data_IF_618326907985
#
_entry.id   IF_618326907985
#
_cell.length_a   1.000
_cell.length_b   1.000
_cell.length_c   1.000
_cell.angle_alpha   90.00
_cell.angle_beta   90.00
_cell.angle_gamma   90.00
#
_symmetry.space_group_name_H-M   'P 1'
#
loop_
_entity.id
_entity.type
_entity.pdbx_description
1 polymer ?
#
# COMPACT_ATOMS: atom_id res chain seq x y z
N UNK A 1 -19.84 24.34 38.59
CA UNK A 1 -19.29 24.76 37.26
C UNK A 1 -19.34 23.75 36.04
N UNK A 2 -20.02 23.70 35.45
CA UNK A 2 -19.72 22.43 34.72
C UNK A 2 -18.89 22.00 33.69
N UNK A 3 -18.76 20.77 33.47
CA UNK A 3 -17.97 20.30 33.02
C UNK A 3 -17.90 20.38 30.84
N UNK A 4 -17.11 20.76 30.62
CA UNK A 4 -15.90 21.40 29.18
C UNK A 4 -14.73 21.24 29.33
N UNK A 5 -14.51 19.90 28.64
CA UNK A 5 -12.98 19.23 28.27
C UNK A 5 -12.83 18.10 27.95
N UNK A 6 -14.09 18.09 27.22
CA UNK A 6 -14.35 16.95 26.15
C UNK A 6 -14.30 17.16 24.72
N UNK A 7 -13.36 17.47 23.95
CA UNK A 7 -13.16 17.95 22.36
C UNK A 7 -11.69 18.36 22.29
N UNK A 8 -10.99 16.94 22.83
CA UNK A 8 -9.40 17.15 21.85
C UNK A 8 -9.43 15.58 20.91
N UNK A 9 -9.23 15.17 21.11
CA UNK A 9 -8.99 13.53 20.56
C UNK A 9 -9.77 13.29 19.36
N UNK A 10 -11.10 13.50 19.48
CA UNK A 10 -12.16 13.47 18.41
C UNK A 10 -11.95 14.38 17.32
N UNK A 11 -11.71 15.67 17.74
CA UNK A 11 -11.91 16.82 16.74
C UNK A 11 -10.36 16.88 16.05
N UNK A 12 -9.60 16.30 16.96
CA UNK A 12 -8.28 16.45 16.19
C UNK A 12 -8.04 15.02 15.18
N UNK A 13 -8.79 14.00 15.25
CA UNK A 13 -8.96 12.88 14.56
C UNK A 13 -9.44 13.11 13.24
N UNK A 14 -10.67 14.27 13.02
CA UNK A 14 -11.12 14.76 12.00
C UNK A 14 -10.22 15.46 11.10
N UNK A 15 -8.95 16.04 11.53
CA UNK A 15 -7.97 16.77 11.12
C UNK A 15 -6.95 16.11 10.29
N UNK A 16 -7.31 14.98 9.76
CA UNK A 16 -6.04 13.99 9.16
C UNK A 16 -7.20 12.86 8.57
N UNK A 17 -5.96 12.58 7.34
CA UNK A 17 -6.82 11.10 6.75
C UNK A 17 -5.72 10.67 6.02
N UNK A 18 -5.58 9.23 6.03
CA UNK A 18 -5.00 8.98 4.50
C UNK A 18 -5.06 9.15 3.15
N UNK A 19 -3.58 8.88 2.32
CA UNK A 19 -3.93 8.64 0.82
C UNK A 19 -4.84 7.42 1.01
N UNK A 20 -5.59 7.61 0.13
CA UNK A 20 -6.82 6.10 -0.27
C UNK A 20 -6.38 5.81 -1.57
N UNK A 21 -6.00 4.09 -1.69
CA UNK A 21 -5.67 3.50 -2.90
C UNK A 21 -6.43 2.55 -2.44
N UNK A 22 -6.68 1.77 -4.01
CA UNK A 22 -6.65 0.46 -4.28
C UNK A 22 -5.56 -0.23 -3.91
N UNK A 23 -5.13 -1.50 -3.25
CA UNK A 23 -3.72 -2.13 -3.00
C UNK A 23 -4.14 -3.70 -3.75
N UNK A 24 -3.19 -4.05 -4.83
CA UNK A 24 -3.22 -5.62 -4.66
C UNK A 24 -1.84 -5.71 -4.71
N UNK A 25 -1.63 -6.77 -3.11
CA UNK A 25 0.11 -6.97 -3.12
C UNK A 25 -0.12 -8.50 -3.15
N UNK A 26 0.75 -9.03 -3.95
CA UNK A 26 1.11 -10.46 -3.97
C UNK A 26 2.77 -10.50 -3.50
N UNK A 27 2.89 -11.88 -2.71
CA UNK A 27 3.86 -11.76 -1.86
C UNK A 27 3.89 -12.80 -1.12
N UNK A 28 5.17 -13.57 -0.68
CA UNK A 28 5.74 -14.89 -0.44
C UNK A 28 5.99 -14.75 1.10
N UNK A 29 5.63 -16.11 1.62
CA UNK A 29 5.49 -16.71 3.04
C UNK A 29 7.13 -15.95 3.51
N UNK A 30 7.15 -14.78 4.57
CA UNK A 30 8.49 -14.58 5.42
C UNK A 30 8.80 -13.03 4.76
N UNK A 31 8.26 -13.10 3.26
CA UNK A 31 8.68 -11.77 2.44
C UNK A 31 8.74 -10.65 3.26
N UNK A 32 9.22 -9.58 2.70
CA UNK A 32 9.83 -8.33 3.20
C UNK A 32 9.33 -7.30 2.08
N UNK A 33 8.28 -6.58 2.05
CA UNK A 33 8.06 -5.63 1.16
C UNK A 33 8.49 -4.23 1.72
N UNK A 34 8.96 -3.40 1.45
CA UNK A 34 9.12 -1.66 1.38
C UNK A 34 7.63 -0.70 1.27
N UNK A 35 6.77 -0.46 1.28
CA UNK A 35 6.30 0.54 1.46
C UNK A 35 6.07 2.18 1.95
N UNK A 36 5.63 3.01 1.59
CA UNK A 36 5.24 4.50 2.38
C UNK A 36 3.82 4.30 2.16
N UNK A 37 3.01 4.89 3.81
CA UNK A 37 1.74 5.29 3.71
C UNK A 37 2.02 7.28 4.27
N UNK A 38 1.32 7.88 3.37
CA UNK A 38 1.07 9.31 3.43
C UNK A 38 0.08 9.56 4.24
N UNK A 39 0.21 10.53 4.88
CA UNK A 39 -0.95 10.88 6.40
C UNK A 39 -0.99 12.46 6.06
N UNK A 40 -2.09 13.27 5.40
CA UNK A 40 -1.95 14.41 5.57
C UNK A 40 -3.38 15.45 6.89
N UNK A 41 -2.83 16.22 6.93
CA UNK A 41 -3.57 17.26 8.04
C UNK A 41 -3.93 18.53 7.75
N UNK A 42 -5.19 18.51 8.04
CA UNK A 42 -6.04 20.17 7.88
C UNK A 42 -5.60 20.79 8.44
N UNK A 43 -4.29 21.41 9.29
CA UNK A 43 -3.65 22.13 9.75
C UNK A 43 -1.76 22.00 9.85
N UNK A 44 -1.61 23.20 10.17
CA UNK A 44 0.03 23.45 9.99
C UNK A 44 0.17 22.72 11.65
N UNK A 45 -0.24 22.75 12.19
CA UNK A 45 -0.02 21.99 14.19
C UNK A 45 -0.86 20.35 13.88
N UNK A 46 -0.17 19.21 13.13
CA UNK A 46 -0.83 18.03 13.16
C UNK A 46 -1.01 17.45 14.46
N UNK A 47 -1.94 16.11 14.57
CA UNK A 47 -2.31 15.84 15.99
C UNK A 47 -1.56 15.01 17.04
N UNK A 48 -0.69 15.00 16.06
CA UNK A 48 0.59 14.29 16.95
C UNK A 48 1.76 14.42 16.08
N UNK A 49 3.15 14.13 16.83
CA UNK A 49 4.31 14.64 16.51
C UNK A 49 4.72 12.95 16.10
N UNK A 50 5.63 13.13 15.20
CA UNK A 50 6.35 12.02 14.31
C UNK A 50 6.79 11.01 15.34
N UNK A 51 7.63 11.65 16.56
CA UNK A 51 8.51 10.19 17.92
C UNK A 51 7.08 9.71 18.22
N UNK A 52 5.32 10.34 18.50
CA UNK A 52 4.62 9.75 19.19
C UNK A 52 4.11 8.79 18.55
N UNK A 53 4.56 8.28 17.23
CA UNK A 53 3.96 7.17 15.96
C UNK A 53 4.96 5.77 16.60
N UNK A 54 4.23 5.23 17.59
CA UNK A 54 4.71 3.88 18.16
C UNK A 54 4.85 2.28 16.95
N UNK A 55 3.14 2.35 16.88
CA UNK A 55 3.22 0.51 16.03
C UNK A 55 2.09 1.43 14.68
N UNK A 56 1.61 0.35 14.03
CA UNK A 56 1.00 0.45 12.78
C UNK A 56 0.69 -1.10 12.84
N UNK A 57 -1.00 -1.33 12.31
CA UNK A 57 -1.29 -2.46 12.04
C UNK A 57 -2.72 -2.07 11.19
N UNK A 58 -2.75 -3.99 10.54
CA UNK A 58 -3.75 -4.39 9.70
C UNK A 58 -4.88 -4.69 10.48
N UNK A 59 -6.22 -4.56 11.26
CA UNK A 59 -7.01 -4.99 11.94
C UNK A 59 -7.43 -6.27 11.24
N UNK A 60 -8.09 -5.70 10.27
CA UNK A 60 -8.41 -7.04 9.72
C UNK A 60 -7.64 -8.22 8.77
N UNK A 61 -6.48 -7.56 8.67
CA UNK A 61 -5.55 -8.52 8.24
C UNK A 61 -3.97 -8.73 9.11
N UNK A 62 -4.49 -9.30 10.49
CA UNK A 62 -3.18 -9.34 11.24
C UNK A 62 -2.19 -10.43 10.79
N UNK A 63 -2.22 -11.08 9.52
CA UNK A 63 -0.83 -12.09 8.96
C UNK A 63 -0.44 -11.20 8.23
N UNK A 64 -0.53 -10.03 7.88
CA UNK A 64 0.28 -9.04 7.20
C UNK A 64 0.77 -8.24 7.93
N UNK A 65 1.81 -8.41 8.51
CA UNK A 65 2.68 -7.36 9.04
C UNK A 65 2.80 -5.60 8.60
N UNK A 66 3.01 -4.75 9.44
CA UNK A 66 3.21 -3.54 8.83
C UNK A 66 3.71 -3.03 10.13
N UNK A 67 5.15 -3.42 9.89
CA UNK A 67 6.72 -3.09 10.38
C UNK A 67 6.74 -1.59 10.41
N UNK A 68 6.77 -0.28 11.14
CA UNK A 68 6.80 0.89 11.07
C UNK A 68 8.51 0.72 10.80
N UNK A 69 9.18 1.48 9.99
CA UNK A 69 10.81 2.06 10.01
C UNK A 69 11.37 2.97 9.98
N UNK A 70 10.52 4.13 9.38
CA UNK A 70 10.58 5.75 9.36
C UNK A 70 9.50 6.44 9.64
N UNK A 71 9.09 7.44 9.93
CA UNK A 71 8.42 8.78 10.45
C UNK A 71 8.69 9.82 9.77
N UNK A 72 8.90 10.33 8.26
CA UNK A 72 9.25 11.64 8.21
C UNK A 72 8.27 12.76 8.12
N UNK A 73 8.17 13.82 8.71
CA UNK A 73 7.23 15.37 8.11
C UNK A 73 8.07 15.74 6.85
N UNK A 74 7.22 16.20 6.10
CA UNK A 74 7.35 16.67 4.77
C UNK A 74 6.73 18.01 4.46
N UNK A 75 7.13 18.91 3.92
CA UNK A 75 6.57 20.46 3.44
C UNK A 75 5.11 20.30 3.05
N UNK A 76 4.54 21.37 3.44
CA UNK A 76 2.96 21.54 3.00
C UNK A 76 2.62 21.24 1.63
N UNK A 77 1.76 20.72 1.34
CA UNK A 77 0.96 20.28 -0.29
C UNK A 77 -0.02 20.53 -0.13
N UNK A 78 -0.55 21.62 -1.08
CA UNK A 78 -2.25 22.03 -1.50
C UNK A 78 -2.66 22.91 -0.08
N UNK A 79 -1.81 23.07 0.64
CA UNK A 79 -2.09 23.86 2.45
C UNK A 79 -2.35 22.49 3.10
N UNK A 80 -2.19 21.23 2.95
CA UNK A 80 -1.88 20.14 3.93
C UNK A 80 -0.01 20.11 4.32
N UNK A 81 0.22 19.73 5.52
CA UNK A 81 1.20 19.45 5.93
C UNK A 81 0.68 17.87 6.22
N UNK A 82 1.84 17.26 5.50
CA UNK A 82 2.02 15.43 5.98
C UNK A 82 2.87 14.79 6.28
N UNK A 83 2.49 13.95 6.86
CA UNK A 83 3.75 12.62 6.98
C UNK A 83 3.73 11.23 6.25
N UNK A 84 5.47 11.31 5.98
CA UNK A 84 5.48 10.35 5.36
C UNK A 84 5.92 8.87 6.81
N UNK A 85 4.79 7.69 6.32
CA UNK A 85 4.95 6.49 7.39
C UNK A 85 6.12 5.17 6.83
N UNK A 86 7.03 5.26 6.62
CA UNK A 86 7.69 4.28 5.70
C UNK A 86 7.89 2.99 6.51
N UNK A 87 7.71 2.10 5.87
CA UNK A 87 7.16 0.57 6.70
C UNK A 87 7.78 -0.52 6.04
N UNK A 88 7.75 -1.45 6.12
CA UNK A 88 8.05 -3.28 5.62
C UNK A 88 6.56 -3.89 5.80
N UNK A 89 6.24 -4.37 4.70
CA UNK A 89 5.12 -5.34 5.18
C UNK A 89 5.60 -6.81 4.95
N UNK A 90 5.05 -7.53 5.92
CA UNK A 90 5.70 -8.99 6.25
C UNK A 90 4.68 -9.68 6.36
N UNK A 91 4.97 -10.50 5.87
CA UNK A 91 3.92 -12.26 5.02
C UNK A 91 3.83 -12.79 6.14
N UNK A 92 3.21 -12.94 6.93
CA UNK A 92 3.15 -14.36 8.22
C UNK A 92 2.90 -15.58 7.84
N UNK A 93 1.75 -15.74 6.86
CA UNK A 93 1.37 -16.59 6.71
C UNK A 93 0.86 -16.83 5.06
N UNK A 94 0.54 -18.16 4.46
CA UNK A 94 0.17 -18.10 3.13
C UNK A 94 -1.56 -17.68 3.37
N UNK A 95 -2.00 -17.29 2.38
CA UNK A 95 -3.62 -17.04 1.83
C UNK A 95 -3.81 -15.72 1.39
N UNK A 96 -5.23 -15.63 1.42
CA UNK A 96 -5.88 -14.12 0.57
C UNK A 96 -6.35 -13.46 1.67
N UNK A 97 -5.78 -11.98 1.81
CA UNK A 97 -6.28 -11.46 3.04
C UNK A 97 -6.94 -9.93 2.53
N UNK A 98 -8.10 -9.12 3.04
CA UNK A 98 -8.07 -7.97 3.26
C UNK A 98 -8.11 -7.14 4.32
N UNK A 99 -7.90 -5.69 3.93
CA UNK A 99 -7.71 -4.80 4.45
C UNK A 99 -8.49 -3.35 4.27
N UNK A 100 -8.89 -2.42 4.96
CA UNK A 100 -9.74 -0.92 4.40
C UNK A 100 -9.07 -0.31 5.78
N UNK A 101 -8.41 -0.85 6.55
CA UNK A 101 -8.02 0.45 7.47
C UNK A 101 -6.53 0.26 8.09
N UNK A 102 -5.57 1.36 8.27
CA UNK A 102 -4.54 1.68 8.88
C UNK A 102 -4.66 2.17 10.03
N UNK A 103 -4.75 1.09 11.17
CA UNK A 103 -4.29 1.48 12.58
C UNK A 103 -2.98 2.09 13.34
N UNK A 104 -3.09 3.03 13.35
CA UNK A 104 -1.90 3.95 13.81
C UNK A 104 -2.45 4.46 15.30
N UNK A 105 -0.98 4.15 16.01
CA UNK A 105 -1.13 4.00 17.94
C UNK A 105 -0.17 5.38 18.11
N UNK A 106 -0.35 6.39 18.39
CA UNK A 106 0.53 7.75 18.51
C UNK A 106 0.18 7.68 20.10
N UNK A 107 1.54 7.74 21.25
CA UNK A 107 1.13 8.01 22.42
C UNK A 107 0.05 7.28 23.43
N UNK A 108 -0.69 7.76 23.59
CA UNK A 108 -2.00 7.02 24.08
C UNK A 108 -3.06 6.96 23.32
N UNK A 109 -2.85 7.35 22.01
CA UNK A 109 -4.21 7.43 21.72
C UNK A 109 -4.10 6.45 19.94
N UNK A 110 -5.00 5.76 19.94
CA UNK A 110 -5.53 5.01 18.77
C UNK A 110 -5.76 5.51 17.95
N UNK A 111 -6.10 5.67 15.98
CA UNK A 111 -6.55 6.18 14.93
C UNK A 111 -6.14 5.12 14.09
N UNK A 112 -8.17 4.89 13.62
CA UNK A 112 -7.72 3.88 12.29
C UNK A 112 -8.14 4.76 11.35
N UNK A 113 -7.65 4.90 10.06
CA UNK A 113 -7.55 5.42 8.60
C UNK A 113 -8.12 4.71 7.66
N UNK A 114 -9.31 4.73 7.21
CA UNK A 114 -9.50 4.34 5.92
C UNK A 114 -8.10 4.38 4.99
N UNK A 115 -7.79 3.48 4.33
CA UNK A 115 -6.98 3.20 3.14
C UNK A 115 -7.25 2.76 2.04
N UNK A 116 -8.50 2.94 1.80
CA UNK A 116 -9.21 2.09 0.25
C UNK A 116 -9.18 0.53 0.56
N UNK A 117 -9.22 -0.01 -0.77
CA UNK A 117 -9.60 -1.16 -0.32
C UNK A 117 -8.06 -2.20 -0.68
N UNK A 118 -7.32 -2.90 0.04
CA UNK A 118 -5.98 -3.31 0.17
C UNK A 118 -6.65 -5.16 0.13
N UNK A 119 -5.69 -5.90 -0.77
CA UNK A 119 -5.90 -6.86 -1.19
C UNK A 119 -4.58 -7.94 -1.17
N UNK A 120 -4.05 -8.60 -0.24
CA UNK A 120 -3.28 -9.94 -0.26
C UNK A 120 -3.29 -10.74 -0.64
N UNK A 121 -2.21 -11.16 -1.31
CA UNK A 121 -2.00 -12.74 -2.03
C UNK A 121 -0.99 -13.28 -1.69
N UNK A 122 -0.86 -14.13 -0.64
CA UNK A 122 0.14 -14.69 0.18
C UNK A 122 0.27 -16.15 -0.53
N UNK A 123 1.38 -16.05 -1.12
CA UNK A 123 1.55 -17.38 -1.76
C UNK A 123 2.97 -18.16 -1.15
N UNK A 124 3.57 -19.06 -1.92
CA UNK A 124 4.70 -19.68 -1.23
C UNK A 124 5.70 -18.75 -1.23
N UNK A 125 7.21 -18.96 -0.35
CA UNK A 125 8.26 -18.17 -0.67
C UNK A 125 9.59 -18.09 -2.00
N UNK A 126 9.56 -17.02 -2.57
CA UNK A 126 10.17 -16.94 -3.99
C UNK A 126 11.22 -17.48 -4.02
N UNK A 127 11.42 -18.75 -4.83
CA UNK A 127 12.70 -19.40 -5.32
C UNK A 127 13.95 -18.26 -4.81
N UNK A 128 15.29 -18.92 -4.48
CA UNK A 128 16.58 -18.48 -4.32
C UNK A 128 17.14 -18.22 -5.76
N UNK A 129 16.95 -18.89 -6.60
CA UNK A 129 17.70 -18.77 -8.24
C UNK A 129 16.49 -17.77 -8.74
N UNK A 130 16.83 -16.44 -9.28
CA UNK A 130 16.24 -15.64 -9.78
C UNK A 130 15.69 -15.90 -11.31
N UNK A 131 14.77 -16.09 -11.80
CA UNK A 131 14.60 -16.52 -13.40
C UNK A 131 13.76 -15.22 -14.21
N UNK A 132 14.08 -14.36 -13.12
CA UNK A 132 13.04 -12.85 -13.72
C UNK A 132 13.68 -11.89 -13.16
N UNK A 133 14.45 -10.79 -13.44
CA UNK A 133 14.76 -9.44 -12.98
C UNK A 133 13.34 -8.59 -13.04
N UNK A 134 12.81 -8.44 -12.16
CA UNK A 134 11.59 -7.51 -11.48
C UNK A 134 11.28 -6.04 -11.14
N UNK A 135 12.77 -5.24 -10.95
CA UNK A 135 13.40 -4.54 -10.83
C UNK A 135 13.42 -3.36 -11.71
N UNK A 136 13.33 -3.94 -13.03
CA UNK A 136 13.30 -2.88 -13.66
C UNK A 136 12.11 -2.44 -14.42
N UNK A 137 10.58 -2.81 -13.38
CA UNK A 137 9.53 -1.94 -13.85
C UNK A 137 9.26 -0.88 -13.40
N UNK A 138 8.63 0.35 -13.81
CA UNK A 138 8.07 1.50 -12.92
C UNK A 138 8.02 1.37 -11.58
N UNK A 139 8.28 2.01 -10.97
CA UNK A 139 7.39 1.96 -9.40
C UNK A 139 6.80 3.03 -9.36
N UNK A 140 6.54 3.84 -9.79
CA UNK A 140 5.48 4.68 -10.13
C UNK A 140 4.81 4.95 -11.65
N UNK A 141 3.77 5.36 -11.68
CA UNK A 141 2.74 5.89 -12.93
C UNK A 141 2.27 6.76 -12.67
N UNK A 142 1.81 7.07 -14.28
CA UNK A 142 0.94 8.54 -14.43
C UNK A 142 -0.48 7.73 -14.53
N UNK A 143 -0.58 6.34 -15.05
CA UNK A 143 -1.40 5.58 -15.53
C UNK A 143 -2.21 5.05 -14.78
N UNK A 144 -3.86 5.94 -14.49
CA UNK A 144 -4.23 5.24 -12.92
C UNK A 144 -5.24 3.67 -13.49
N UNK A 145 -5.70 3.63 -14.65
CA UNK A 145 -5.89 2.81 -15.40
C UNK A 145 -5.30 1.79 -15.97
N UNK A 146 -3.84 1.48 -15.46
CA UNK A 146 -3.02 0.43 -16.23
C UNK A 146 -1.67 0.48 -15.16
N UNK A 147 -1.14 -1.49 -15.34
CA UNK A 147 -0.28 -1.21 -14.47
C UNK A 147 1.50 -1.50 -15.67
N UNK A 148 1.99 -0.63 -15.75
CA UNK A 148 2.96 -0.66 -16.34
C UNK A 148 4.09 -1.69 -16.28
N UNK A 149 4.83 -2.55 -16.60
CA UNK A 149 5.68 -3.71 -16.51
C UNK A 149 6.78 -3.49 -17.55
N UNK A 150 8.38 -3.87 -17.39
CA UNK A 150 9.25 -4.56 -17.78
C UNK A 150 10.00 -5.51 -17.29
N UNK A 151 9.77 -6.86 -17.52
CA UNK A 151 10.43 -7.88 -16.57
C UNK A 151 11.75 -8.23 -17.84
N UNK A 152 12.55 -8.69 -17.34
CA UNK A 152 13.55 -9.34 -18.13
C UNK A 152 14.43 -10.45 -17.74
N UNK A 153 13.58 -11.50 -18.68
CA UNK A 153 13.71 -13.30 -18.08
C UNK A 153 15.37 -13.45 -18.50
N UNK A 154 15.56 -14.88 -17.46
CA UNK A 154 16.71 -15.22 -17.78
C UNK A 154 16.85 -16.10 -19.18
N UNK A 155 17.90 -16.93 -19.80
CA UNK A 155 17.85 -17.77 -20.56
C UNK A 155 17.49 -18.76 -20.84
N UNK A 156 16.47 -19.27 -21.39
CA UNK A 156 15.56 -20.61 -21.93
C UNK A 156 13.83 -20.11 -20.76
N UNK A 157 14.05 -18.91 -20.06
CA UNK A 157 13.02 -18.87 -18.87
C UNK A 157 11.72 -18.63 -20.11
N UNK A 158 10.62 -18.62 -19.79
CA UNK A 158 9.44 -17.86 -20.78
C UNK A 158 8.37 -17.47 -19.51
N UNK A 159 7.58 -16.09 -19.73
CA UNK A 159 6.81 -15.11 -18.91
C UNK A 159 5.57 -16.43 -18.92
N UNK A 160 4.77 -16.88 -17.87
CA UNK A 160 3.66 -17.94 -18.27
C UNK A 160 2.41 -16.81 -18.33
N UNK A 161 2.15 -16.12 -16.97
CA UNK A 161 1.35 -15.00 -16.92
C UNK A 161 1.72 -14.03 -15.32
N UNK A 162 1.14 -13.07 -15.46
CA UNK A 162 0.97 -11.98 -14.51
C UNK A 162 -0.25 -11.52 -13.76
N UNK A 163 0.24 -12.14 -12.62
CA UNK A 163 -1.42 -12.06 -11.63
C UNK A 163 -1.47 -10.77 -10.87
N UNK A 164 -2.83 -10.06 -10.91
CA UNK A 164 -2.79 -8.72 -10.20
C UNK A 164 -4.63 -8.70 -9.44
N UNK A 165 -4.65 -9.34 -8.27
CA UNK A 165 -5.58 -9.40 -7.49
C UNK A 165 -6.42 -10.71 -8.01
N UNK A 166 -7.10 -11.09 -8.03
CA UNK A 166 -7.93 -12.14 -8.79
C UNK A 166 -8.08 -12.39 -10.77
N UNK A 167 -7.26 -11.14 -11.19
CA UNK A 167 -7.12 -11.12 -12.30
C UNK A 167 -5.97 -11.55 -12.95
N UNK A 168 -5.71 -12.80 -14.07
CA UNK A 168 -4.67 -13.70 -14.32
C UNK A 168 -4.35 -13.08 -15.88
N UNK A 169 -3.12 -12.59 -16.47
CA UNK A 169 -3.07 -12.43 -17.85
C UNK A 169 -2.03 -13.44 -18.16
N UNK A 170 -2.56 -14.24 -18.87
CA UNK A 170 -1.96 -15.34 -20.27
C UNK A 170 -1.07 -14.72 -20.57
N UNK A 171 0.17 -15.31 -20.69
CA UNK A 171 1.27 -14.92 -21.95
C UNK A 171 1.72 -13.84 -22.37
N UNK A 172 1.92 -13.28 -21.29
CA UNK A 172 1.85 -11.83 -21.13
C UNK A 172 3.36 -11.56 -21.81
N UNK A 173 3.81 -10.03 -22.72
CA UNK A 173 4.73 -9.76 -23.22
C UNK A 173 5.94 -9.45 -21.97
N UNK A 174 7.25 -9.49 -22.18
CA UNK A 174 8.39 -9.48 -21.27
C UNK A 174 8.48 -7.90 -20.78
N UNK A 175 7.55 -6.58 -21.52
CA UNK A 175 7.37 -5.10 -20.87
C UNK A 175 5.83 -4.68 -21.74
N UNK A 176 5.11 -4.16 -21.37
CA UNK A 176 3.99 -3.30 -21.49
C UNK A 176 2.88 -2.68 -20.37
N UNK A 177 1.49 -2.82 -20.84
CA UNK A 177 0.56 -2.58 -19.90
C UNK A 177 -0.34 -3.51 -19.43
N UNK A 178 -0.38 -3.39 -18.36
CA UNK A 178 -1.97 -4.45 -17.99
C UNK A 178 -3.30 -3.68 -17.40
N UNK A 179 -4.43 -3.64 -17.80
CA UNK A 179 -5.65 -2.96 -17.56
C UNK A 179 -5.39 -2.96 -16.01
N UNK A 180 -5.88 -2.33 -15.49
CA UNK A 180 -6.36 -1.87 -13.68
C UNK A 180 -8.07 -1.79 -13.93
N UNK A 181 -8.72 -2.38 -13.30
CA UNK A 181 -10.12 -2.45 -13.30
C UNK A 181 -11.18 -1.54 -12.35
N UNK A 182 -9.74 -1.02 -11.48
CA UNK A 182 -11.13 -0.23 -10.75
C UNK A 182 -10.61 1.87 -11.47
N UNK A 183 -12.09 2.00 -10.56
CA UNK A 183 -12.05 3.45 -11.01
C UNK A 183 -11.32 4.40 -9.86
N UNK A 184 -10.28 3.92 -8.85
CA UNK A 184 -9.81 4.72 -7.76
C UNK A 184 -8.33 5.50 -8.49
N UNK A 185 -8.13 6.64 -7.93
CA UNK A 185 -7.09 7.52 -8.75
C UNK A 185 -5.57 7.36 -8.75
N UNK A 186 -5.82 6.30 -7.78
CA UNK A 186 -4.27 5.67 -7.07
C UNK A 186 -4.46 4.27 -6.86
N UNK A 187 -3.74 3.65 -7.02
CA UNK A 187 -3.79 2.09 -6.98
C UNK A 187 -2.40 2.07 -6.78
N UNK A 188 -2.01 0.45 -5.50
CA UNK A 188 -0.53 0.07 -5.69
C UNK A 188 -0.83 -1.11 -5.85
N UNK A 189 0.23 -1.86 -7.02
CA UNK A 189 0.34 -2.91 -7.60
C UNK A 189 1.24 -4.00 -7.32
N UNK A 190 1.37 -4.92 -6.68
CA UNK A 190 2.82 -5.51 -6.45
C UNK A 190 2.19 -7.15 -7.12
N UNK A 191 2.49 -7.58 -8.28
CA UNK A 191 2.50 -9.01 -8.88
C UNK A 191 2.61 -9.63 -8.38
N UNK A 192 1.74 -10.94 -8.70
CA UNK A 192 2.46 -12.78 -8.91
C UNK A 192 2.87 -12.28 -9.99
N UNK A 193 4.40 -13.11 -10.60
CA UNK A 193 5.13 -13.57 -12.16
C UNK A 193 4.83 -15.21 -11.53
N UNK A 194 4.24 -15.93 -12.63
CA UNK A 194 4.99 -17.37 -13.14
C UNK A 194 5.76 -17.00 -13.90
N UNK A 195 6.65 -17.85 -14.32
CA UNK A 195 7.95 -18.27 -14.82
C UNK A 195 7.83 -19.47 -15.25
N UNK A 196 8.12 -20.34 -16.29
CA UNK A 196 8.75 -21.43 -16.58
C UNK A 196 10.20 -21.43 -17.05
N UNK A 197 10.98 -22.36 -16.83
CA UNK A 197 12.26 -22.79 -17.35
C UNK A 197 12.55 -24.32 -17.02
N UNK A 198 12.65 -24.97 -18.04
CA UNK A 198 12.76 -26.63 -18.11
C UNK A 198 11.91 -27.28 -17.80
N UNK A 199 10.60 -26.86 -18.23
CA UNK A 199 9.23 -27.37 -18.06
C UNK A 199 8.72 -27.54 -16.47
N UNK A 200 9.36 -26.45 -15.67
CA UNK A 200 9.09 -26.00 -14.52
C UNK A 200 8.54 -24.86 -13.91
N UNK A 201 7.45 -24.49 -13.49
CA UNK A 201 7.09 -23.14 -12.99
C UNK A 201 7.47 -22.60 -11.64
N UNK A 202 7.32 -21.87 -11.47
CA UNK A 202 8.24 -21.06 -10.55
C UNK A 202 7.29 -19.26 -10.64
N UNK A 203 6.98 -18.81 -9.12
CA UNK A 203 6.38 -17.84 -8.63
C UNK A 203 7.69 -16.78 -8.20
N UNK A 204 7.55 -15.40 -8.67
CA UNK A 204 7.90 -14.43 -7.73
C UNK A 204 6.98 -13.34 -7.48
N UNK A 205 7.46 -12.18 -6.99
CA UNK A 205 6.49 -11.31 -6.84
C UNK A 205 7.41 -9.79 -6.94
N UNK A 206 6.46 -8.96 -7.74
CA UNK A 206 7.12 -8.00 -8.20
C UNK A 206 7.37 -6.57 -7.17
N UNK A 207 7.96 -5.69 -7.63
CA UNK A 207 8.45 -4.63 -6.36
C UNK A 207 7.35 -3.63 -5.97
N UNK A 208 6.48 -3.59 -6.77
CA UNK A 208 5.26 -2.64 -6.90
C UNK A 208 5.06 -1.48 -7.35
N UNK A 209 3.90 -0.93 -8.02
CA UNK A 209 4.10 0.55 -8.40
C UNK A 209 2.80 1.29 -7.67
N UNK A 210 3.29 2.07 -7.82
CA UNK A 210 2.01 3.42 -7.57
C UNK A 210 1.37 4.01 -8.48
N UNK A 211 0.44 3.02 -8.84
CA UNK A 211 0.42 3.66 -10.60
C UNK A 211 -1.12 4.71 -10.13
N UNK A 212 -1.01 5.83 -10.89
CA UNK A 212 -1.50 7.28 -11.15
C UNK A 212 -0.85 8.20 -9.87
N UNK A 213 -0.13 7.97 -9.49
CA UNK A 213 0.78 8.63 -8.28
C UNK A 213 1.53 9.53 -9.00
N UNK A 214 2.01 9.68 -10.42
CA UNK A 214 2.72 10.78 -10.57
C UNK A 214 1.64 12.13 -11.14
N UNK A 215 0.33 11.73 -11.43
CA UNK A 215 -1.06 12.76 -12.15
C UNK A 215 -2.04 12.73 -11.54
N UNK A 216 -1.68 12.76 -9.64
CA UNK A 216 -3.24 12.48 -9.46
C UNK A 216 -3.75 14.24 -9.18
N UNK A 217 -5.27 14.16 -9.65
CA UNK A 217 -6.33 15.23 -9.71
C UNK A 217 -6.72 15.89 -8.42
N UNK A 218 -6.88 17.05 -8.81
CA UNK A 218 -7.54 17.73 -7.87
C UNK A 218 -8.43 17.14 -6.85
N UNK A 219 -9.47 16.67 -7.54
CA UNK A 219 -11.05 16.21 -7.37
C UNK A 219 -10.96 14.84 -6.43
N UNK A 220 -9.75 13.94 -7.55
CA UNK A 220 -9.54 12.96 -6.38
C UNK A 220 -8.69 13.03 -4.92
N UNK A 221 -7.74 14.46 -4.99
CA UNK A 221 -7.38 14.20 -3.28
C UNK A 221 -8.28 14.83 -2.64
N UNK A 222 -9.47 16.02 -3.09
CA UNK A 222 -10.76 16.72 -2.56
C UNK A 222 -11.78 15.54 -2.01
N UNK A 223 -11.68 14.23 -2.40
CA UNK A 223 -12.48 13.36 -2.12
C UNK A 223 -11.59 12.31 -1.43
N UNK A 224 -10.48 12.04 -1.04
CA UNK A 224 -9.45 11.30 -0.02
C UNK A 224 -9.74 12.21 1.40
N UNK A 225 -9.84 13.27 1.36
CA UNK A 225 -9.87 14.27 2.18
C UNK A 225 -11.11 14.34 3.29
N UNK A 226 -11.88 13.50 2.79
CA UNK A 226 -13.54 13.59 3.18
C UNK A 226 -13.76 12.18 3.93
N UNK A 227 -12.97 11.62 4.07
CA UNK A 227 -12.91 10.30 4.74
C UNK A 227 -11.83 10.17 6.00
N UNK A 228 -11.94 11.03 7.14
CA UNK A 228 -11.22 11.70 8.18
C UNK A 228 -10.44 10.39 8.79
N UNK A 229 -9.51 10.09 9.64
CA UNK A 229 -9.60 9.38 11.01
C UNK A 229 -10.23 8.95 11.83
N UNK A 230 -10.71 8.27 12.50
CA UNK A 230 -11.46 7.61 13.62
C UNK A 230 -10.25 7.33 14.76
N UNK A 231 -11.69 7.95 15.87
CA UNK A 231 -10.40 7.66 17.24
C UNK A 231 -11.02 6.24 17.61
N UNK A 232 -9.88 5.09 18.32
CA UNK A 232 -10.74 4.01 18.25
C UNK A 232 -10.71 4.39 19.69
N UNK A 233 -12.22 4.27 20.49
CA UNK A 233 -12.07 4.36 21.66
C UNK A 233 -12.13 2.71 22.58
N UNK A 234 -11.67 2.91 23.58
CA UNK A 234 -11.42 1.72 24.33
C UNK A 234 -12.97 0.83 24.62
N UNK A 235 -13.07 0.25 24.87
CA UNK A 235 -14.43 -0.32 25.10
C UNK A 235 -14.47 -1.11 25.97
#
# INVERSE_FOLDING_TARGET
MLLLGGCTAEGDAELSFAAQMQAFVAMGEGERAPFAFTIYFKSDAPPFKTDEVHTLSFPNAPDVAVELTDVTRDETKDGYAFYVLSIDLCARAQGVFSEDTLRVTTGETTLDYPIGAWRFDVGASAPELERVDLWQSPAASSKADAFPYDYKLAEGARLVNIQIGEEIFESPSEAGDLPLLDDLPLSYVRTKVTVEQSGREYDYYGKGCLCGALDIAEEAFAEMAAYPAAVVTAQ
#
